data_IF_277705261001
#
_entry.id   IF_277705261001
#
_cell.length_a   1.000
_cell.length_b   1.000
_cell.length_c   1.000
_cell.angle_alpha   90.00
_cell.angle_beta   90.00
_cell.angle_gamma   90.00
#
_symmetry.space_group_name_H-M   'P 1'
#
loop_
_entity.id
_entity.type
_entity.pdbx_description
1 polymer ?
#
# COMPACT_ATOMS: atom_id res chain seq x y z
N UNK A 1 -18.04 12.67 30.64
CA UNK A 1 -16.96 13.73 29.95
C UNK A 1 -16.79 12.90 28.76
N UNK A 2 -17.18 13.15 27.34
CA UNK A 2 -17.33 12.68 26.32
C UNK A 2 -16.20 13.39 25.63
N UNK A 3 -15.07 12.63 25.33
CA UNK A 3 -14.25 13.19 24.82
C UNK A 3 -14.29 12.87 23.21
N UNK A 4 -14.49 14.28 22.68
CA UNK A 4 -14.59 14.72 21.41
C UNK A 4 -13.27 13.92 20.17
N UNK A 5 -13.14 12.84 20.00
CA UNK A 5 -11.76 12.51 18.73
C UNK A 5 -11.81 12.78 17.88
N UNK A 6 -12.50 13.93 17.23
CA UNK A 6 -12.83 14.25 15.34
C UNK A 6 -12.28 15.67 15.91
N UNK A 7 -10.86 15.88 16.51
CA UNK A 7 -10.24 17.22 16.37
C UNK A 7 -9.10 17.12 14.93
N UNK A 8 -9.53 16.90 13.63
CA UNK A 8 -8.63 17.53 12.41
C UNK A 8 -8.21 18.61 12.50
N UNK A 9 -6.92 18.10 12.94
CA UNK A 9 -5.94 19.51 12.91
C UNK A 9 -5.77 20.05 10.89
N UNK A 10 -6.41 20.98 10.96
CA UNK A 10 -6.01 21.66 9.63
C UNK A 10 -5.28 22.64 9.45
N UNK A 11 -4.04 22.40 7.91
CA UNK A 11 -3.22 23.51 8.16
C UNK A 11 -3.09 24.61 6.90
N UNK A 12 -2.99 25.75 7.34
CA UNK A 12 -3.15 26.42 6.40
C UNK A 12 -1.70 26.41 5.13
N UNK A 13 -1.83 26.42 4.28
CA UNK A 13 -0.60 26.31 3.16
C UNK A 13 -0.37 27.29 2.65
N UNK A 14 0.41 28.32 2.23
CA UNK A 14 0.28 29.05 0.95
C UNK A 14 1.41 28.96 0.03
N UNK A 15 0.58 28.79 -1.26
CA UNK A 15 1.67 28.66 -2.38
C UNK A 15 1.50 29.78 -3.16
N UNK A 16 3.06 29.94 -3.62
CA UNK A 16 3.06 31.03 -4.77
C UNK A 16 3.52 30.43 -5.89
N UNK A 17 2.53 30.60 -7.45
CA UNK A 17 2.48 30.30 -8.33
C UNK A 17 3.58 31.18 -9.01
N UNK A 18 4.87 30.44 -10.04
CA UNK A 18 5.67 31.70 -10.64
C UNK A 18 5.04 31.52 -11.87
N UNK A 19 4.84 33.06 -12.42
CA UNK A 19 4.40 33.59 -13.08
C UNK A 19 5.58 32.14 -14.82
N UNK A 20 6.58 32.49 -14.50
CA UNK A 20 6.89 31.57 -15.60
C UNK A 20 6.26 30.28 -15.79
N UNK A 21 5.61 29.50 -14.82
CA UNK A 21 5.39 28.13 -14.88
C UNK A 21 3.76 28.64 -15.80
N UNK A 22 2.84 29.46 -15.82
CA UNK A 22 2.25 29.20 -16.69
C UNK A 22 1.71 30.82 -17.78
N UNK A 23 3.46 31.01 -18.45
CA UNK A 23 3.32 31.64 -18.98
C UNK A 23 2.61 31.34 -20.78
N UNK A 24 2.78 30.16 -21.09
CA UNK A 24 2.37 29.82 -22.27
C UNK A 24 0.38 29.84 -22.16
N UNK A 25 -0.05 30.73 -20.86
CA UNK A 25 -1.66 30.65 -20.76
C UNK A 25 -2.03 31.83 -20.91
N UNK A 26 -0.91 32.95 -20.89
CA UNK A 26 -0.80 33.99 -21.22
C UNK A 26 -1.41 34.30 -22.94
N UNK A 27 -2.84 34.82 -22.81
CA UNK A 27 -2.46 34.80 -24.89
C UNK A 27 -3.23 36.17 -24.47
N UNK A 28 -2.70 37.35 -26.00
CA UNK A 28 -3.07 38.54 -25.97
C UNK A 28 -4.19 39.34 -25.17
N UNK A 29 -5.56 38.54 -25.20
CA UNK A 29 -7.04 38.67 -24.84
C UNK A 29 -6.81 38.34 -23.41
N UNK A 30 -5.78 37.32 -22.91
CA UNK A 30 -6.03 37.00 -21.23
C UNK A 30 -4.79 36.80 -20.66
N UNK A 31 -4.49 37.96 -19.97
CA UNK A 31 -3.76 38.48 -19.08
C UNK A 31 -3.51 37.63 -18.43
N UNK A 32 -4.78 37.35 -17.53
CA UNK A 32 -4.77 36.62 -16.27
C UNK A 32 -5.06 35.51 -16.31
N UNK A 33 -4.65 34.38 -16.44
CA UNK A 33 -5.15 32.69 -16.50
C UNK A 33 -6.06 32.51 -15.10
N UNK A 34 -5.35 32.63 -14.08
CA UNK A 34 -6.35 32.36 -12.96
C UNK A 34 -7.08 33.92 -12.56
N UNK A 35 -7.89 33.49 -11.79
CA UNK A 35 -9.23 34.39 -11.13
C UNK A 35 -9.49 33.90 -9.71
N UNK A 36 -9.69 34.89 -8.74
CA UNK A 36 -10.17 34.03 -7.32
C UNK A 36 -11.56 33.65 -7.71
N UNK A 37 -11.13 32.67 -6.45
CA UNK A 37 -12.57 31.84 -6.25
C UNK A 37 -12.16 30.23 -7.16
N UNK A 38 -11.33 30.07 -8.03
CA UNK A 38 -10.46 29.18 -8.47
C UNK A 38 -10.24 27.85 -7.88
N UNK A 39 -10.21 26.99 -7.71
CA UNK A 39 -9.88 25.58 -6.56
C UNK A 39 -8.85 24.95 -7.63
N UNK A 40 -7.83 24.20 -6.98
CA UNK A 40 -6.76 23.99 -7.31
C UNK A 40 -6.42 22.85 -7.06
N UNK A 41 -5.93 21.53 -6.95
CA UNK A 41 -5.40 20.08 -6.20
C UNK A 41 -3.77 20.52 -6.73
N UNK A 42 -3.14 20.44 -5.54
CA UNK A 42 -1.76 19.85 -5.45
C UNK A 42 -1.19 18.62 -4.41
N UNK A 43 -0.32 18.48 -5.59
CA UNK A 43 0.41 17.38 -5.17
C UNK A 43 2.00 17.97 -4.09
N UNK A 44 1.99 17.58 -2.95
CA UNK A 44 3.03 17.73 -2.06
C UNK A 44 4.22 16.58 -1.99
N UNK A 45 5.14 16.43 -2.18
CA UNK A 45 6.67 15.68 -2.39
C UNK A 45 7.17 16.15 -0.82
N UNK A 46 7.02 15.27 0.33
CA UNK A 46 7.60 15.50 1.34
C UNK A 46 9.04 14.96 1.65
N UNK A 47 8.75 13.67 1.01
CA UNK A 47 10.40 12.93 1.03
C UNK A 47 10.46 12.09 -0.67
N UNK A 48 11.69 12.64 -0.76
CA UNK A 48 11.93 11.27 -2.05
C UNK A 48 13.08 10.39 -1.87
N UNK A 49 12.92 9.14 -2.41
CA UNK A 49 14.46 8.57 -1.93
C UNK A 49 14.41 7.48 -3.01
N UNK A 50 15.83 7.56 -3.88
CA UNK A 50 16.54 7.09 -5.48
C UNK A 50 16.72 5.69 -4.52
N UNK A 51 17.33 5.05 -5.79
CA UNK A 51 17.32 3.78 -6.05
C UNK A 51 16.78 2.85 -4.57
N UNK A 52 15.61 2.32 -4.71
CA UNK A 52 15.03 2.12 -3.72
C UNK A 52 14.09 0.48 -4.17
N UNK A 53 13.84 -0.43 -3.75
CA UNK A 53 13.12 -1.41 -4.58
C UNK A 53 12.11 -1.14 -4.22
N UNK A 54 10.96 -0.99 -5.02
CA UNK A 54 9.14 -0.57 -4.51
C UNK A 54 8.53 -1.56 -5.29
N UNK A 55 7.20 -2.01 -4.69
CA UNK A 55 5.82 -2.82 -4.93
C UNK A 55 5.15 -2.21 -4.63
N UNK A 56 3.98 -2.37 -6.14
CA UNK A 56 2.56 -1.97 -5.73
C UNK A 56 2.07 -1.81 -4.58
N UNK A 57 1.07 -0.85 -3.81
CA UNK A 57 0.54 -0.98 -2.72
C UNK A 57 -0.16 -2.14 -2.26
N UNK A 58 -0.79 -2.49 -3.50
CA UNK A 58 -2.14 -3.57 -3.28
C UNK A 58 -1.34 -5.09 -3.15
N UNK A 59 -0.30 -5.25 -3.35
CA UNK A 59 1.05 -6.50 -3.24
C UNK A 59 1.24 -7.00 -1.50
N UNK A 60 1.59 -5.95 -0.80
CA UNK A 60 1.83 -5.54 0.68
C UNK A 60 0.29 -6.58 1.35
N UNK A 61 0.88 -7.23 2.19
CA UNK A 61 -0.41 -7.39 2.75
C UNK A 61 0.06 -8.03 4.63
N UNK A 62 -0.49 -7.51 5.69
CA UNK A 62 -0.32 -8.45 6.95
C UNK A 62 -1.15 -9.53 7.39
N UNK A 63 0.07 -10.04 8.08
CA UNK A 63 -0.42 -11.52 8.41
C UNK A 63 -0.12 -11.79 9.22
N UNK A 64 -0.75 -12.35 10.77
CA UNK A 64 -0.34 -12.70 11.85
C UNK A 64 0.66 -13.68 11.69
N UNK A 65 1.46 -13.78 12.97
CA UNK A 65 2.19 -15.27 12.92
C UNK A 65 1.34 -15.95 13.42
N UNK A 66 0.20 -16.83 13.53
CA UNK A 66 0.17 -17.93 14.35
C UNK A 66 1.35 -19.21 14.80
N UNK A 67 2.00 -18.75 15.91
CA UNK A 67 2.71 -19.57 16.76
C UNK A 67 1.90 -20.97 16.61
N UNK A 68 2.31 -21.65 16.36
CA UNK A 68 1.67 -22.72 16.61
C UNK A 68 2.13 -23.41 17.99
N UNK A 69 1.61 -22.85 18.84
CA UNK A 69 1.33 -23.54 20.43
C UNK A 69 1.43 -24.52 20.22
N UNK A 70 2.04 -25.77 20.43
CA UNK A 70 2.18 -27.08 20.71
C UNK A 70 0.89 -27.60 21.74
N UNK A 71 -0.10 -28.59 21.26
CA UNK A 71 -1.01 -28.67 21.78
C UNK A 71 -1.22 -29.50 23.48
N UNK A 72 0.15 -29.27 23.94
CA UNK A 72 0.59 -30.16 25.27
C UNK A 72 0.59 -29.33 26.48
N UNK A 73 0.46 -27.83 26.54
CA UNK A 73 0.25 -27.01 27.76
C UNK A 73 -1.07 -26.58 27.92
N UNK A 74 -1.55 -27.03 28.77
CA UNK A 74 -2.98 -26.56 29.98
C UNK A 74 -3.50 -25.69 29.66
N UNK A 75 -4.41 -25.52 29.28
CA UNK A 75 -5.69 -24.42 29.18
C UNK A 75 -5.37 -23.64 30.68
N UNK A 76 -4.68 -22.72 30.70
CA UNK A 76 -4.92 -21.45 32.03
C UNK A 76 -5.69 -20.04 31.58
N UNK A 77 -5.88 -19.70 32.05
CA UNK A 77 -7.05 -18.29 31.06
C UNK A 77 -6.22 -16.99 31.51
N UNK A 78 -4.63 -17.03 31.91
CA UNK A 78 -3.83 -16.17 31.98
C UNK A 78 -3.05 -16.31 30.70
N UNK A 79 -2.72 -17.37 29.90
CA UNK A 79 -2.55 -17.86 28.85
C UNK A 79 -2.81 -17.28 27.78
N UNK A 80 -4.66 -16.92 27.80
CA UNK A 80 -5.29 -16.55 26.53
C UNK A 80 -4.87 -15.08 26.85
N UNK A 81 -4.74 -14.23 27.84
CA UNK A 81 -4.56 -13.10 28.28
C UNK A 81 -3.46 -12.46 27.58
N UNK A 82 -1.96 -13.36 27.87
CA UNK A 82 -0.80 -12.57 26.88
C UNK A 82 -0.53 -12.81 25.47
N UNK A 83 -1.07 -14.11 25.07
CA UNK A 83 -1.46 -14.40 23.72
C UNK A 83 -2.22 -13.23 23.30
N UNK A 84 -3.18 -12.31 23.47
CA UNK A 84 -4.03 -11.10 23.16
C UNK A 84 -2.98 -9.81 22.85
N UNK A 85 -1.79 -9.90 23.54
CA UNK A 85 -0.70 -8.88 23.75
C UNK A 85 0.20 -8.67 23.06
N UNK A 86 0.79 -10.14 22.33
CA UNK A 86 1.81 -9.76 21.15
C UNK A 86 1.31 -10.57 19.87
N UNK A 87 0.46 -9.93 19.36
CA UNK A 87 0.31 -10.00 17.83
C UNK A 87 1.71 -9.64 16.52
N UNK A 88 2.53 -10.54 17.31
CA UNK A 88 3.43 -9.88 15.85
C UNK A 88 2.59 -9.94 14.34
N UNK A 89 2.29 -8.75 13.89
CA UNK A 89 1.78 -8.01 12.80
C UNK A 89 2.91 -8.14 12.10
N UNK A 90 3.07 -9.12 10.86
CA UNK A 90 4.00 -9.19 10.08
C UNK A 90 3.99 -8.43 8.68
N UNK A 91 4.22 -7.65 7.99
CA UNK A 91 4.49 -6.94 6.24
C UNK A 91 5.08 -8.34 5.49
N UNK A 92 4.34 -8.89 4.53
CA UNK A 92 4.40 -9.85 4.12
C UNK A 92 4.09 -9.22 2.43
N UNK A 93 4.70 -9.97 1.20
CA UNK A 93 4.45 -10.17 0.15
C UNK A 93 4.43 -11.59 -0.31
N UNK A 94 4.00 -11.76 -1.48
CA UNK A 94 4.13 -12.86 -1.83
C UNK A 94 4.33 -12.81 -2.87
N UNK A 95 5.34 -13.87 -3.43
CA UNK A 95 6.30 -14.22 -3.96
C UNK A 95 6.68 -15.58 -5.19
N UNK A 96 6.21 -15.17 -6.36
CA UNK A 96 6.36 -16.18 -7.29
C UNK A 96 7.74 -16.86 -7.53
N UNK A 97 7.37 -18.06 -6.90
CA UNK A 97 8.42 -19.20 -7.50
C UNK A 97 7.71 -20.37 -8.00
N UNK A 98 8.83 -20.31 -9.71
CA UNK A 98 7.83 -21.02 -10.39
C UNK A 98 6.72 -21.20 -10.29
N UNK A 99 5.72 -22.37 -10.09
CA UNK A 99 4.15 -22.68 -10.42
C UNK A 99 3.58 -22.05 -8.86
N UNK A 100 4.42 -21.92 -7.75
CA UNK A 100 4.06 -21.51 -6.40
C UNK A 100 4.45 -20.21 -6.01
N UNK A 101 3.74 -20.17 -4.98
CA UNK A 101 3.17 -18.66 -4.03
C UNK A 101 4.55 -18.89 -2.85
N UNK A 102 5.55 -18.02 -2.89
CA UNK A 102 6.35 -17.93 -1.64
C UNK A 102 5.81 -16.81 -0.89
N UNK A 103 6.53 -16.80 0.35
CA UNK A 103 6.02 -15.51 1.24
C UNK A 103 7.55 -15.40 1.79
N UNK A 104 7.38 -14.22 1.83
CA UNK A 104 8.61 -13.28 2.30
C UNK A 104 8.39 -11.88 2.59
N UNK A 105 8.77 -12.14 4.44
CA UNK A 105 8.49 -10.93 4.84
C UNK A 105 9.40 -10.18 4.66
N UNK A 106 8.32 -8.56 4.69
CA UNK A 106 9.33 -7.42 4.17
C UNK A 106 9.33 -5.99 5.26
N UNK A 107 10.08 -5.54 5.12
CA UNK A 107 9.87 -4.07 5.95
C UNK A 107 9.32 -3.33 4.95
N UNK A 108 8.20 -2.29 5.47
CA UNK A 108 7.88 -1.28 4.40
C UNK A 108 8.61 0.31 5.10
N UNK A 109 9.04 1.40 3.68
CA UNK A 109 9.20 2.73 3.88
C UNK A 109 8.27 3.80 3.66
N UNK A 110 8.88 4.37 2.66
CA UNK A 110 7.88 5.89 2.11
C UNK A 110 6.96 5.00 1.36
N UNK A 111 5.72 5.71 1.06
CA UNK A 111 4.58 5.04 -0.16
C UNK A 111 4.32 6.28 -0.51
N UNK A 112 3.64 6.18 -2.29
CA UNK A 112 2.71 7.17 -2.63
C UNK A 112 1.24 6.48 -3.16
N UNK A 113 0.71 7.27 -3.57
CA UNK A 113 -0.33 6.44 -3.98
C UNK A 113 -0.61 4.80 -4.43
N UNK A 114 0.58 4.42 -5.40
CA UNK A 114 0.63 3.26 -5.93
C UNK A 114 1.57 2.23 -5.37
N UNK A 115 2.65 2.73 -5.22
CA UNK A 115 3.57 2.32 -4.75
C UNK A 115 4.04 2.35 -3.47
N UNK A 116 4.56 1.43 -2.88
CA UNK A 116 5.30 1.63 -1.29
C UNK A 116 7.10 0.82 -1.45
N UNK A 117 7.65 1.53 -0.90
CA UNK A 117 9.15 0.64 -0.99
C UNK A 117 9.14 -0.30 0.34
N UNK A 118 9.92 -1.38 0.15
CA UNK A 118 10.21 -2.23 0.55
C UNK A 118 11.49 -2.85 0.80
N UNK A 119 11.75 -3.58 1.95
CA UNK A 119 13.62 -4.22 2.23
C UNK A 119 13.25 -5.96 2.79
N UNK A 120 14.11 -6.08 2.02
CA UNK A 120 13.73 -8.03 2.31
C UNK A 120 13.22 -8.53 0.86
N UNK A 121 13.72 -8.08 -0.60
CA UNK A 121 13.07 -8.17 -1.35
C UNK A 121 14.32 -8.51 -1.79
N UNK A 122 14.70 -9.22 -3.35
CA UNK A 122 15.40 -8.89 -4.44
C UNK A 122 15.23 -8.88 -5.57
N UNK A 123 16.16 -8.08 -6.35
CA UNK A 123 15.83 -7.04 -7.60
C UNK A 123 15.46 -8.86 -8.76
N UNK A 124 14.19 -8.46 -9.53
CA UNK A 124 13.93 -9.48 -10.36
C UNK A 124 12.85 -10.44 -9.58
N UNK A 125 12.40 -10.16 -8.14
CA UNK A 125 11.31 -11.16 -7.98
C UNK A 125 10.34 -10.71 -8.42
N UNK A 126 9.54 -11.70 -8.56
CA UNK A 126 8.07 -11.75 -9.40
C UNK A 126 6.55 -11.31 -8.12
N UNK A 127 6.63 -10.44 -7.88
CA UNK A 127 5.77 -10.12 -7.30
C UNK A 127 3.58 -10.40 -7.23
N UNK A 128 3.27 -10.95 -6.43
CA UNK A 128 1.75 -10.75 -7.30
C UNK A 128 0.88 -9.85 -6.26
N UNK A 129 0.19 -9.18 -7.30
CA UNK A 129 -0.67 -8.24 -7.56
C UNK A 129 -2.29 -7.87 -7.35
N UNK A 130 -2.30 -9.65 -7.61
CA UNK A 130 -3.86 -9.65 -7.61
C UNK A 130 -4.10 -10.66 -7.73
N UNK A 131 -5.66 -10.89 -7.95
CA UNK A 131 -6.84 -10.02 -7.23
C UNK A 131 -6.40 -10.05 -5.92
N UNK A 132 -6.93 -9.08 -5.32
CA UNK A 132 -6.99 -7.93 -3.86
C UNK A 132 -7.40 -9.12 -2.87
N UNK A 133 -8.77 -9.93 -3.42
CA UNK A 133 -9.22 -10.83 -2.79
C UNK A 133 -8.30 -12.02 -2.66
N UNK A 134 -7.26 -12.51 -3.34
CA UNK A 134 -6.69 -13.81 -3.33
C UNK A 134 -5.37 -13.06 -1.87
N UNK A 135 -4.79 -12.20 -2.52
CA UNK A 135 -3.80 -11.61 -1.82
C UNK A 135 -4.23 -11.10 -0.26
N UNK A 136 -4.95 -10.64 0.13
CA UNK A 136 -5.54 -9.99 1.05
C UNK A 136 -5.53 -11.67 2.45
N UNK A 137 -6.82 -12.63 1.64
CA UNK A 137 -7.48 -13.51 2.54
C UNK A 137 -7.49 -14.73 1.44
N UNK A 138 -6.86 -15.25 0.56
CA UNK A 138 -6.61 -16.92 0.30
C UNK A 138 -5.55 -17.61 -0.50
N UNK A 139 -4.42 -16.85 -0.39
CA UNK A 139 -3.14 -16.84 -0.83
C UNK A 139 -2.39 -17.39 0.60
N UNK A 140 -1.79 -18.49 0.44
CA UNK A 140 -0.97 -19.12 1.48
C UNK A 140 0.72 -19.72 0.72
N UNK A 141 1.34 -19.63 1.58
CA UNK A 141 2.32 -20.53 1.07
C UNK A 141 2.26 -21.43 0.36
N UNK A 142 3.24 -21.65 -0.29
CA UNK A 142 3.02 -23.15 -0.95
C UNK A 142 2.21 -23.34 -1.94
N UNK A 143 0.52 -22.63 -2.37
CA UNK A 143 0.21 -23.18 -3.00
C UNK A 143 0.41 -22.25 -4.72
N UNK A 144 -0.18 -23.50 -5.44
CA UNK A 144 -0.30 -23.29 -6.86
C UNK A 144 -1.17 -22.05 -7.39
N UNK A 145 -0.50 -21.42 -8.29
CA UNK A 145 -0.85 -20.09 -8.80
C UNK A 145 -1.24 -20.25 -10.21
N UNK A 146 -2.20 -19.62 -11.06
CA UNK A 146 -1.52 -20.08 -12.50
C UNK A 146 -1.74 -18.49 -12.72
N UNK A 147 -1.07 -17.98 -13.68
CA UNK A 147 -0.24 -16.03 -13.92
C UNK A 147 -1.45 -16.15 -14.84
N UNK A 148 -1.96 -14.89 -14.79
CA UNK A 148 -2.90 -14.13 -15.87
C UNK A 148 -2.38 -12.92 -16.18
N UNK A 149 -2.98 -12.63 -17.72
CA UNK A 149 -2.23 -11.18 -17.83
C UNK A 149 -3.67 -10.16 -17.30
N UNK A 150 -3.15 -9.09 -16.93
CA UNK A 150 -4.03 -7.75 -16.10
C UNK A 150 -5.65 -7.67 -17.50
N UNK A 151 -4.70 -8.00 -18.42
CA UNK A 151 -6.06 -7.85 -20.23
C UNK A 151 -7.32 -8.75 -19.36
N UNK A 152 -6.67 -9.98 -19.45
CA UNK A 152 -8.27 -11.23 -19.42
C UNK A 152 -8.56 -11.37 -17.78
N UNK A 153 -7.81 -10.44 -16.72
CA UNK A 153 -8.65 -9.94 -15.96
C UNK A 153 -9.42 -8.65 -16.24
N UNK A 154 -9.38 -8.40 -16.81
CA UNK A 154 -10.36 -7.31 -17.13
C UNK A 154 -11.89 -7.95 -17.75
N UNK A 155 -11.28 -9.01 -18.88
CA UNK A 155 -12.72 -9.37 -19.26
C UNK A 155 -13.40 -10.46 -18.83
N UNK A 156 -12.83 -11.01 -17.74
CA UNK A 156 -13.44 -11.61 -16.61
C UNK A 156 -14.31 -11.14 -15.68
N UNK A 157 -14.13 -9.49 -15.35
CA UNK A 157 -15.01 -8.96 -14.33
C UNK A 157 -15.95 -8.29 -15.09
N UNK A 158 -15.96 -8.06 -16.37
CA UNK A 158 -17.17 -7.59 -17.31
C UNK A 158 -18.03 -8.53 -17.46
N UNK A 159 -17.76 -10.13 -17.40
CA UNK A 159 -18.90 -10.95 -17.62
C UNK A 159 -19.70 -11.63 -16.39
N UNK A 160 -19.69 -10.85 -15.37
CA UNK A 160 -20.56 -11.65 -14.36
C UNK A 160 -21.12 -10.29 -13.54
#
# INVERSE_FOLDING_TARGET
MTLNTDQVTNFVVKIRVNPDSYSDLIKPNKAYPFRPGMSASVDIYTNTVTDVLSVPLIAVTTREKKEVVDKDEKDTPEAKKVALTNMDIKEIVFVLSGDTVGIKEVKTGIQDNDYIQVSGLNEGDKVVTGPYSAVSRKLEGGKKVNIVDKEDLKKKAEKN
#
